data_IF_498763773875
#
_entry.id   IF_498763773875
#
_cell.length_a   1.000
_cell.length_b   1.000
_cell.length_c   1.000
_cell.angle_alpha   90.00
_cell.angle_beta   90.00
_cell.angle_gamma   90.00
#
_symmetry.space_group_name_H-M   'P 1'
#
loop_
_entity.id
_entity.type
_entity.pdbx_description
1 polymer ?
#
# COMPACT_ATOMS: atom_id res chain seq x y z
N UNK A 1 2.06 -0.20 -20.20
CA UNK A 1 1.49 -1.16 -19.36
C UNK A 1 1.92 -2.43 -18.95
N UNK A 2 1.13 -2.59 -18.39
CA UNK A 2 1.28 -4.10 -17.37
C UNK A 2 1.81 -4.19 -16.11
N UNK A 3 2.15 -5.17 -15.84
CA UNK A 3 2.71 -5.08 -14.24
C UNK A 3 4.38 -4.99 -14.69
N UNK A 4 4.82 -4.27 -13.47
CA UNK A 4 6.30 -4.17 -13.00
C UNK A 4 6.18 -3.72 -11.89
N UNK A 5 7.81 -4.17 -11.36
CA UNK A 5 8.06 -4.05 -10.10
C UNK A 5 8.53 -2.88 -9.83
N UNK A 6 7.99 -2.07 -9.18
CA UNK A 6 8.32 -0.70 -8.46
C UNK A 6 9.39 -0.53 -7.71
N UNK A 7 9.91 -1.24 -7.76
CA UNK A 7 10.99 -1.29 -6.32
C UNK A 7 12.32 -0.67 -6.38
N UNK A 8 12.71 -0.99 -7.78
CA UNK A 8 13.58 -0.38 -8.60
C UNK A 8 13.82 1.38 -9.09
N UNK A 9 12.29 1.50 -8.99
CA UNK A 9 12.54 2.72 -9.17
C UNK A 9 12.76 4.05 -8.42
N UNK A 10 13.08 4.70 -8.80
CA UNK A 10 13.03 5.77 -8.19
C UNK A 10 12.04 6.73 -6.99
N UNK A 11 10.97 6.51 -6.98
CA UNK A 11 9.86 6.40 -6.76
C UNK A 11 9.34 5.70 -5.19
N UNK A 12 10.65 5.11 -4.65
CA UNK A 12 10.04 4.61 -3.22
C UNK A 12 9.38 5.65 -1.99
N UNK A 13 9.81 6.96 -1.98
CA UNK A 13 9.05 8.13 -1.34
C UNK A 13 7.61 8.01 -1.55
N UNK A 14 7.54 7.88 -2.68
CA UNK A 14 5.85 7.90 -3.43
C UNK A 14 5.51 6.81 -3.02
N UNK A 15 6.09 5.42 -2.92
CA UNK A 15 4.95 4.12 -2.29
C UNK A 15 5.22 4.10 -1.05
N UNK A 16 6.20 4.27 -0.20
CA UNK A 16 5.89 4.46 1.05
C UNK A 16 4.79 5.57 1.72
N UNK A 17 4.65 6.56 1.04
CA UNK A 17 3.24 7.55 1.50
C UNK A 17 1.95 6.22 0.72
N UNK A 18 1.94 5.99 -0.35
CA UNK A 18 1.04 5.11 -0.58
C UNK A 18 0.65 4.08 0.67
N UNK A 19 1.72 3.01 1.46
CA UNK A 19 1.79 2.27 2.58
C UNK A 19 1.23 2.91 3.22
N UNK A 20 1.89 3.74 3.89
CA UNK A 20 1.16 4.88 4.80
C UNK A 20 -0.14 4.99 4.66
N UNK A 21 -0.59 5.63 3.81
CA UNK A 21 -2.15 5.53 3.44
C UNK A 21 -2.86 4.68 3.97
N UNK A 22 -2.33 3.55 3.39
CA UNK A 22 -2.93 2.00 3.23
C UNK A 22 -3.50 1.71 4.46
N UNK A 23 -2.11 1.78 5.03
CA UNK A 23 -2.02 1.32 7.06
C UNK A 23 -3.03 2.12 7.41
N UNK A 24 -2.66 4.04 7.39
CA UNK A 24 -4.19 4.97 8.12
C UNK A 24 -5.47 4.46 7.73
N UNK A 25 -5.80 4.10 6.44
CA UNK A 25 -7.63 4.14 6.42
C UNK A 25 -7.88 2.39 6.75
N UNK A 26 -7.00 1.25 6.95
CA UNK A 26 -7.69 0.46 7.70
C UNK A 26 -7.22 0.67 9.18
N UNK A 27 -6.26 1.08 9.40
CA UNK A 27 -6.56 1.21 11.10
C UNK A 27 -7.57 2.64 11.28
N UNK A 28 -7.89 3.46 10.37
CA UNK A 28 -9.47 4.30 10.76
C UNK A 28 -10.63 3.31 10.61
N UNK A 29 -10.63 2.70 9.39
CA UNK A 29 -12.09 1.41 9.16
C UNK A 29 -12.13 0.54 9.93
N UNK A 30 -11.14 -0.27 10.38
CA UNK A 30 -11.03 -1.17 11.40
C UNK A 30 -11.22 -1.12 13.37
N UNK A 31 -10.45 0.18 13.69
CA UNK A 31 -10.04 0.86 14.69
C UNK A 31 -8.98 -0.08 15.03
N UNK A 32 -8.32 -0.12 14.22
CA UNK A 32 -6.96 -0.72 14.78
C UNK A 32 -5.62 0.10 15.13
N UNK A 33 -4.30 -0.45 15.45
CA UNK A 33 -3.63 0.49 15.67
C UNK A 33 -1.79 0.00 15.31
N UNK A 34 -2.26 -0.71 13.98
CA UNK A 34 -0.33 -1.00 13.18
C UNK A 34 -0.28 0.24 12.72
N UNK A 35 1.09 0.18 13.21
CA UNK A 35 2.43 0.88 12.76
C UNK A 35 2.99 0.66 11.59
N UNK A 36 3.46 1.55 10.45
CA UNK A 36 3.67 1.10 9.09
C UNK A 36 5.25 0.77 9.76
N UNK A 37 6.01 -0.41 8.94
CA UNK A 37 7.44 -0.36 9.27
C UNK A 37 7.98 -0.01 8.05
N UNK A 38 7.48 -0.88 6.94
CA UNK A 38 8.14 -0.95 5.43
C UNK A 38 7.52 -1.59 4.58
N UNK A 39 8.28 -1.35 3.59
CA UNK A 39 7.10 -1.64 2.02
C UNK A 39 8.44 -3.22 2.15
N UNK A 40 7.70 -4.43 1.24
CA UNK A 40 8.19 -5.44 1.73
C UNK A 40 8.45 -5.52 -0.22
N UNK A 41 7.63 -5.49 -0.85
CA UNK A 41 7.27 -5.24 -2.01
C UNK A 41 6.36 -4.60 -2.91
N UNK A 42 6.41 -4.06 -4.02
CA UNK A 42 5.24 -3.04 -4.79
C UNK A 42 5.31 -3.81 -6.08
N UNK A 43 4.10 -3.82 -6.87
CA UNK A 43 3.61 -3.55 -7.75
C UNK A 43 2.86 -2.67 -8.31
N UNK A 44 2.88 -2.16 -9.68
CA UNK A 44 1.89 -1.74 -10.23
C UNK A 44 0.87 -1.97 -11.22
N UNK A 45 -0.33 -1.92 -11.93
CA UNK A 45 -1.01 -1.87 -12.62
C UNK A 45 -1.36 -1.13 -13.21
N UNK A 46 -1.02 -0.26 -14.41
CA UNK A 46 -2.08 1.21 -15.30
C UNK A 46 -3.14 0.50 -15.86
N UNK A 47 -4.02 1.20 -15.17
CA UNK A 47 -5.43 0.65 -15.68
C UNK A 47 -6.52 1.34 -15.36
N UNK A 48 -7.07 2.77 -15.95
CA UNK A 48 -8.15 3.75 -16.00
C UNK A 48 -7.11 4.06 -14.49
N UNK A 49 -6.20 4.72 -14.37
CA UNK A 49 -5.78 4.79 -13.42
C UNK A 49 -4.72 4.11 -12.88
N UNK A 50 -3.76 4.17 -11.73
CA UNK A 50 -2.84 2.87 -11.40
C UNK A 50 -3.21 2.19 -9.64
N UNK A 51 -3.26 0.77 -9.92
CA UNK A 51 -3.71 0.47 -8.85
C UNK A 51 -2.30 -0.19 -8.49
N UNK A 52 -1.91 0.27 -7.22
CA UNK A 52 -0.79 -0.23 -6.34
C UNK A 52 -1.02 -1.57 -5.60
N UNK A 53 0.03 -2.62 -5.83
CA UNK A 53 -0.55 -3.95 -5.18
C UNK A 53 1.13 -3.77 -4.20
N UNK A 54 0.83 -3.39 -2.82
CA UNK A 54 1.97 -3.58 -1.56
C UNK A 54 1.78 -4.44 -1.04
N UNK A 55 3.07 -5.20 -0.71
CA UNK A 55 3.15 -6.21 0.59
C UNK A 55 3.71 -4.88 1.62
N UNK A 56 3.13 -4.88 2.55
CA UNK A 56 3.36 -4.38 3.75
C UNK A 56 4.27 -4.59 4.96
N UNK A 57 5.11 -4.46 5.69
CA UNK A 57 5.49 -4.93 7.14
C UNK A 57 5.11 -3.91 7.61
N UNK A 58 4.17 -3.95 8.85
CA UNK A 58 3.58 -3.39 9.79
C UNK A 58 3.99 -4.25 11.02
N UNK A 59 3.62 -3.55 12.24
CA UNK A 59 3.63 -3.74 13.40
C UNK A 59 2.62 -3.69 14.50
N UNK A 60 2.18 -4.54 14.85
CA UNK A 60 1.13 -4.48 16.09
C UNK A 60 1.69 -5.81 17.19
N UNK A 61 0.87 -4.68 18.26
CA UNK A 61 1.04 -4.70 19.31
C UNK A 61 2.79 -5.61 19.59
N UNK A 62 3.88 -4.80 19.08
CA UNK A 62 5.18 -5.44 18.96
C UNK A 62 5.40 -6.25 18.03
N UNK A 63 5.00 -6.76 17.77
CA UNK A 63 4.77 -8.08 16.64
C UNK A 63 4.95 -7.43 14.90
N UNK A 64 5.92 -7.67 14.03
CA UNK A 64 5.69 -8.04 12.70
C UNK A 64 4.58 -8.70 12.13
N UNK A 65 4.30 -8.35 11.40
CA UNK A 65 2.93 -9.08 10.44
C UNK A 65 3.56 -8.98 8.61
N UNK A 66 3.07 -9.38 7.94
CA UNK A 66 2.93 -8.94 6.42
C UNK A 66 1.23 -8.81 6.30
N UNK A 67 0.82 -7.59 5.36
CA UNK A 67 -0.27 -7.42 4.86
C UNK A 67 -0.29 -6.78 3.24
N UNK A 68 -1.11 -7.69 2.71
CA UNK A 68 -1.30 -7.37 0.88
C UNK A 68 -2.28 -6.20 0.94
N UNK A 69 -2.23 -5.04 0.21
CA UNK A 69 -2.86 -3.89 0.09
C UNK A 69 -2.72 -3.65 -1.10
N UNK A 70 -3.99 -3.29 -1.63
CA UNK A 70 -4.45 -2.82 -3.23
C UNK A 70 -5.22 -0.96 -3.31
N UNK A 71 -4.18 -0.05 -3.14
CA UNK A 71 -4.58 1.00 -3.28
C UNK A 71 -4.51 1.73 -4.81
N UNK A 72 -5.81 2.22 -5.58
CA UNK A 72 -6.26 2.66 -6.41
C UNK A 72 -6.17 4.48 -6.60
N UNK A 73 -5.18 4.60 -7.74
CA UNK A 73 -4.94 6.16 -7.77
C UNK A 73 -5.07 6.58 -9.26
N UNK A 74 -5.79 8.02 -8.91
CA UNK A 74 -6.30 8.45 -10.38
C UNK A 74 -5.81 9.64 -9.71
N UNK A 75 -4.57 10.25 -10.43
CA UNK A 75 -3.68 11.72 -10.13
C UNK A 75 -4.67 12.59 -11.12
N UNK A 76 -5.38 12.35 -12.16
CA UNK A 76 -5.98 13.53 -12.68
C UNK A 76 -7.17 13.79 -11.46
N UNK A 77 -7.89 13.51 -10.75
CA UNK A 77 -8.74 13.24 -10.05
C UNK A 77 -8.66 13.91 -8.35
N UNK A 78 -7.39 13.71 -8.46
CA UNK A 78 -6.42 13.64 -7.17
C UNK A 78 -6.72 12.87 -6.09
N UNK A 79 -7.29 11.52 -6.49
CA UNK A 79 -8.12 10.63 -6.09
C UNK A 79 -7.38 9.10 -5.78
N UNK A 80 -7.54 8.95 -4.24
CA UNK A 80 -6.76 7.83 -3.95
C UNK A 80 -7.82 6.73 -3.09
N UNK A 81 -7.53 6.04 -3.23
CA UNK A 81 -8.57 4.72 -2.07
C UNK A 81 -7.79 3.64 -2.00
N UNK A 82 -8.22 2.98 -0.44
CA UNK A 82 -7.51 1.51 -0.37
C UNK A 82 -8.63 0.80 -0.45
N UNK A 83 -8.34 -0.19 -1.90
CA UNK A 83 -9.40 -1.29 -2.09
C UNK A 83 -9.19 -2.39 -1.21
N UNK A 84 -7.96 -2.39 -0.71
CA UNK A 84 -8.30 -4.21 -0.22
C UNK A 84 -6.93 -4.24 0.51
N UNK A 85 -6.86 -4.30 2.05
CA UNK A 85 -5.97 -4.22 3.25
C UNK A 85 -5.75 -5.84 4.08
N UNK A 86 -5.13 -6.89 3.49
CA UNK A 86 -5.74 -7.83 4.45
C UNK A 86 -4.15 -8.64 4.64
N UNK A 87 -4.48 -9.48 5.53
CA UNK A 87 -3.46 -10.37 6.16
C UNK A 87 -2.31 -10.98 5.31
N UNK A 88 -1.07 -11.23 4.88
CA UNK A 88 -0.48 -11.57 4.13
C UNK A 88 0.59 -12.91 4.61
N UNK A 89 0.53 -12.87 5.73
CA UNK A 89 1.19 -14.16 6.08
C UNK A 89 0.88 -14.57 7.75
#
# INVERSE_FOLDING_TARGET
GGVHDSQSSQNSAEIDGLARFAVDEHNKKENAILEFARVVKAKEQVFAGTMHHLTIEAIEAGKKKLYEAKVWVKPWLNFKELHEFKDAG
#
